data_IF_534057749445
#
_entry.id   IF_534057749445
#
_cell.length_a   1.000
_cell.length_b   1.000
_cell.length_c   1.000
_cell.angle_alpha   90.00
_cell.angle_beta   90.00
_cell.angle_gamma   90.00
#
_symmetry.space_group_name_H-M   'P 1'
#
loop_
_entity.id
_entity.type
_entity.pdbx_description
1 polymer ?
#
# COMPACT_ATOMS: atom_id res chain seq x y z
N UNK A 1 -20.78 95.91 -39.92
CA UNK A 1 -19.94 95.32 -40.64
C UNK A 1 -18.97 94.54 -40.06
N UNK A 2 -17.99 95.28 -39.04
CA UNK A 2 -17.10 94.58 -38.04
C UNK A 2 -17.33 93.49 -37.37
N UNK A 3 -18.58 93.74 -36.49
CA UNK A 3 -19.22 92.49 -35.85
C UNK A 3 -18.99 90.84 -36.12
N UNK A 4 -19.28 91.02 -37.39
CA UNK A 4 -19.27 89.69 -38.29
C UNK A 4 -18.08 89.10 -38.99
N UNK A 5 -17.46 90.16 -38.66
CA UNK A 5 -15.88 89.74 -39.38
C UNK A 5 -14.96 89.51 -38.25
N UNK A 6 -15.22 89.81 -37.09
CA UNK A 6 -14.93 89.29 -35.85
C UNK A 6 -15.22 88.41 -35.08
N UNK A 7 -16.64 88.07 -35.46
CA UNK A 7 -17.42 86.79 -34.93
C UNK A 7 -17.24 85.93 -35.68
N UNK A 8 -16.95 86.02 -37.33
CA UNK A 8 -16.74 84.90 -37.95
C UNK A 8 -14.76 84.10 -37.87
N UNK A 9 -14.14 85.36 -37.40
CA UNK A 9 -12.90 84.74 -37.22
C UNK A 9 -12.40 83.88 -35.67
N UNK A 10 -13.28 84.25 -35.21
CA UNK A 10 -13.44 83.66 -33.26
C UNK A 10 -14.22 82.09 -33.65
N UNK A 11 -15.40 82.22 -34.94
CA UNK A 11 -16.24 80.83 -34.97
C UNK A 11 -15.08 79.76 -35.91
N UNK A 12 -14.48 80.70 -36.03
CA UNK A 12 -13.02 79.54 -37.33
C UNK A 12 -12.42 78.84 -35.68
N UNK A 13 -11.98 80.17 -35.29
CA UNK A 13 -10.95 79.55 -33.83
C UNK A 13 -11.78 78.25 -33.07
N UNK A 14 -12.67 78.66 -33.02
CA UNK A 14 -13.50 77.64 -31.82
C UNK A 14 -13.61 76.39 -32.76
N UNK A 15 -14.49 76.15 -34.06
CA UNK A 15 -14.48 75.32 -34.78
C UNK A 15 -13.03 74.55 -35.10
N UNK A 16 -12.46 75.16 -35.45
CA UNK A 16 -10.98 74.45 -36.11
C UNK A 16 -9.75 74.06 -34.63
N UNK A 17 -10.05 74.80 -33.43
CA UNK A 17 -9.33 74.42 -32.64
C UNK A 17 -9.57 74.09 -31.35
N UNK A 18 -10.61 74.57 -30.44
CA UNK A 18 -11.26 74.64 -29.16
C UNK A 18 -12.24 73.21 -29.39
N UNK A 19 -13.14 72.79 -30.34
CA UNK A 19 -13.79 71.95 -30.40
C UNK A 19 -13.01 70.69 -30.95
N UNK A 20 -12.07 70.57 -31.55
CA UNK A 20 -11.23 69.23 -32.05
C UNK A 20 -10.07 69.10 -30.71
N UNK A 21 -10.01 69.87 -29.86
CA UNK A 21 -9.39 69.61 -28.80
C UNK A 21 -10.02 68.87 -27.16
N UNK A 22 -11.41 69.24 -27.59
CA UNK A 22 -12.65 68.68 -26.51
C UNK A 22 -12.76 67.17 -27.15
N UNK A 23 -13.04 66.74 -28.52
CA UNK A 23 -13.04 65.64 -28.79
C UNK A 23 -12.12 65.18 -28.47
N UNK A 24 -10.60 65.02 -29.01
CA UNK A 24 -9.70 64.42 -28.35
C UNK A 24 -9.84 64.42 -27.02
N UNK A 25 -9.76 64.78 -25.86
CA UNK A 25 -9.51 64.84 -24.69
C UNK A 25 -10.73 63.44 -24.68
N UNK A 26 -11.83 63.51 -24.97
CA UNK A 26 -12.87 62.83 -24.93
C UNK A 26 -12.47 61.52 -25.29
N UNK A 27 -12.25 61.06 -26.31
CA UNK A 27 -11.40 60.49 -27.67
C UNK A 27 -10.74 59.52 -26.48
N UNK A 28 -9.41 60.36 -26.12
CA UNK A 28 -8.22 59.61 -25.36
C UNK A 28 -8.56 58.95 -24.01
N UNK A 29 -9.80 59.37 -23.35
CA UNK A 29 -10.19 58.87 -21.93
C UNK A 29 -11.46 57.84 -22.71
N UNK A 30 -11.72 57.95 -23.61
CA UNK A 30 -12.74 56.65 -24.33
C UNK A 30 -11.79 55.16 -24.49
N UNK A 31 -11.08 55.65 -25.13
CA UNK A 31 -9.84 54.98 -25.44
C UNK A 31 -8.86 53.89 -24.37
N UNK A 32 -8.62 54.75 -23.15
CA UNK A 32 -8.08 54.59 -22.32
C UNK A 32 -9.03 53.73 -21.23
N UNK A 33 -10.22 53.91 -21.07
CA UNK A 33 -11.36 52.98 -20.29
C UNK A 33 -11.52 52.00 -21.21
N UNK A 34 -11.78 51.93 -22.20
CA UNK A 34 -11.91 50.54 -23.04
C UNK A 34 -10.70 49.56 -22.81
N UNK A 35 -9.42 50.00 -23.14
CA UNK A 35 -8.52 49.53 -22.65
C UNK A 35 -7.92 48.68 -21.57
N UNK A 36 -8.62 49.74 -20.26
CA UNK A 36 -8.72 49.33 -19.27
C UNK A 36 -9.51 47.92 -18.98
N UNK A 37 -10.94 48.10 -19.53
CA UNK A 37 -12.12 47.04 -19.61
C UNK A 37 -11.40 45.96 -20.21
N UNK A 38 -11.33 45.83 -21.36
CA UNK A 38 -10.23 44.90 -22.14
C UNK A 38 -9.58 43.95 -21.40
N UNK A 39 -8.36 45.03 -20.98
CA UNK A 39 -6.81 44.50 -19.95
C UNK A 39 -7.35 43.59 -18.92
N UNK A 40 -8.76 44.23 -17.95
CA UNK A 40 -9.01 43.58 -16.57
C UNK A 40 -9.88 42.23 -17.53
N UNK A 41 -10.66 42.38 -18.45
CA UNK A 41 -11.83 41.16 -18.69
C UNK A 41 -10.65 40.23 -19.34
N UNK A 42 -9.83 40.24 -19.93
CA UNK A 42 -8.47 39.41 -20.21
C UNK A 42 -7.72 38.70 -18.96
N UNK A 43 -7.46 39.49 -18.13
CA UNK A 43 -6.78 39.08 -16.78
C UNK A 43 -7.64 38.05 -15.86
N UNK A 44 -8.99 38.64 -15.82
CA UNK A 44 -10.11 37.89 -15.20
C UNK A 44 -9.99 36.57 -16.05
N UNK A 45 -10.54 36.62 -17.23
CA UNK A 45 -10.78 35.38 -17.88
C UNK A 45 -9.15 34.38 -17.30
N UNK A 46 -8.14 34.98 -17.77
CA UNK A 46 -6.35 34.50 -17.58
C UNK A 46 -6.78 33.61 -16.39
N UNK A 47 -7.15 34.82 -15.39
CA UNK A 47 -7.22 33.82 -13.75
C UNK A 47 -8.66 32.83 -13.67
N UNK A 48 -9.70 32.59 -14.28
CA UNK A 48 -10.83 32.28 -13.94
C UNK A 48 -10.08 30.35 -15.15
N UNK A 49 -9.37 31.01 -16.08
CA UNK A 49 -8.60 29.60 -16.52
C UNK A 49 -7.99 29.09 -15.80
N UNK A 50 -6.57 30.17 -14.85
CA UNK A 50 -6.01 29.16 -14.21
C UNK A 50 -6.00 28.37 -13.16
N UNK A 51 -7.35 29.16 -12.70
CA UNK A 51 -8.09 28.33 -11.09
C UNK A 51 -8.35 27.08 -11.88
N UNK A 52 -9.69 26.94 -12.68
CA UNK A 52 -10.25 25.43 -13.44
C UNK A 52 -8.97 24.89 -13.70
N UNK A 53 -8.28 25.13 -14.41
CA UNK A 53 -6.55 24.13 -14.46
C UNK A 53 -6.17 23.88 -13.25
N UNK A 54 -5.59 24.19 -12.16
CA UNK A 54 -5.55 24.24 -10.98
C UNK A 54 -6.28 23.25 -9.99
N UNK A 55 -8.04 23.18 -10.37
CA UNK A 55 -8.81 22.44 -9.37
C UNK A 55 -8.90 21.33 -10.47
N UNK A 56 -8.55 21.05 -11.59
CA UNK A 56 -8.72 19.92 -12.23
C UNK A 56 -7.24 19.40 -12.03
N UNK A 57 -6.23 20.11 -11.58
CA UNK A 57 -5.23 18.84 -11.66
C UNK A 57 -5.15 18.58 -9.96
N UNK A 58 -5.88 19.48 -9.10
CA UNK A 58 -6.05 19.13 -7.45
C UNK A 58 -7.06 17.75 -7.86
N UNK A 59 -7.89 17.81 -8.89
CA UNK A 59 -8.83 16.48 -8.62
C UNK A 59 -8.25 15.30 -8.94
N UNK A 60 -7.61 15.61 -10.50
CA UNK A 60 -6.80 14.50 -10.98
C UNK A 60 -5.56 13.64 -9.42
N UNK A 61 -4.87 14.62 -9.05
CA UNK A 61 -4.05 14.17 -7.87
C UNK A 61 -4.51 13.40 -6.92
N UNK A 62 -5.79 14.06 -6.31
CA UNK A 62 -6.62 13.39 -5.55
C UNK A 62 -6.77 12.00 -5.98
N UNK A 63 -7.45 12.19 -6.94
CA UNK A 63 -8.11 10.57 -8.00
C UNK A 63 -6.49 9.59 -7.83
N UNK A 64 -5.53 9.61 -8.06
CA UNK A 64 -4.32 9.25 -8.56
C UNK A 64 -3.84 8.61 -7.23
N UNK A 65 -3.53 9.68 -5.90
CA UNK A 65 -3.38 9.43 -4.48
C UNK A 65 -4.36 8.17 -3.94
N UNK A 66 -5.75 8.22 -4.51
CA UNK A 66 -6.78 7.28 -4.22
C UNK A 66 -5.99 6.01 -4.87
N UNK A 67 -5.99 6.12 -5.75
CA UNK A 67 -5.99 5.05 -6.63
C UNK A 67 -4.71 3.90 -6.18
N UNK A 68 -3.28 4.89 -6.21
CA UNK A 68 -1.93 4.20 -5.33
C UNK A 68 -2.51 3.71 -4.39
N UNK A 69 -2.48 4.00 -3.11
CA UNK A 69 -3.23 3.79 -2.12
C UNK A 69 -4.08 2.49 -2.26
N UNK A 70 -4.92 2.27 -2.67
CA UNK A 70 -6.21 1.39 -2.99
C UNK A 70 -5.02 0.07 -3.92
N UNK A 71 -4.56 0.40 -4.45
CA UNK A 71 -3.69 -0.87 -5.18
C UNK A 71 -2.42 -1.00 -4.33
N UNK A 72 -1.57 -0.33 -3.60
CA UNK A 72 -0.49 -0.44 -2.28
C UNK A 72 -1.49 -1.81 -1.20
N UNK A 73 -2.41 -1.08 -0.87
CA UNK A 73 -3.48 -2.07 -0.19
C UNK A 73 -3.64 -3.34 -0.34
N UNK A 74 -4.19 -3.35 -2.00
CA UNK A 74 -4.42 -4.87 -2.52
C UNK A 74 -3.17 -5.89 -2.72
N UNK A 75 -1.90 -5.49 -2.98
CA UNK A 75 -1.03 -5.60 -2.83
C UNK A 75 -0.54 -6.08 -1.73
N UNK A 76 -0.38 -5.37 -0.91
CA UNK A 76 -0.12 -5.48 0.58
C UNK A 76 -0.89 -6.76 1.05
N UNK A 77 -2.32 -6.76 0.87
CA UNK A 77 -3.17 -7.87 1.39
C UNK A 77 -2.99 -9.18 0.74
N UNK A 78 -2.66 -9.49 -0.51
CA UNK A 78 -1.83 -10.03 -1.36
C UNK A 78 -0.81 -10.79 -0.79
N UNK A 79 0.44 -10.02 -0.40
CA UNK A 79 1.99 -9.95 0.08
C UNK A 79 1.80 -11.06 1.71
N UNK A 80 0.85 -10.33 2.49
CA UNK A 80 0.53 -10.57 3.43
C UNK A 80 -0.38 -12.55 3.48
N UNK A 81 -0.99 -12.38 2.97
CA UNK A 81 -1.57 -13.62 2.56
C UNK A 81 -0.68 -14.84 2.20
N UNK A 82 -0.24 -14.77 0.97
CA UNK A 82 1.07 -15.20 0.99
C UNK A 82 2.05 -15.63 1.77
N UNK A 83 2.56 -14.60 2.63
CA UNK A 83 3.43 -15.08 3.61
C UNK A 83 2.79 -15.60 4.76
N UNK A 84 1.74 -15.43 5.03
CA UNK A 84 1.22 -16.39 6.06
C UNK A 84 0.97 -17.91 5.73
N UNK A 85 0.68 -18.28 4.05
CA UNK A 85 0.24 -19.09 3.69
C UNK A 85 1.59 -20.16 3.62
N UNK A 86 2.19 -19.51 3.26
CA UNK A 86 4.07 -19.85 3.28
C UNK A 86 4.24 -20.27 4.85
N UNK A 87 3.80 -19.64 5.52
CA UNK A 87 4.42 -19.55 7.32
C UNK A 87 3.79 -21.00 7.74
N UNK A 88 2.73 -20.87 7.50
CA UNK A 88 1.22 -22.10 7.94
C UNK A 88 1.87 -23.18 7.45
N UNK A 89 2.03 -23.49 5.89
CA UNK A 89 3.32 -24.45 4.86
C UNK A 89 4.20 -25.16 5.84
N UNK A 90 5.47 -24.61 5.87
CA UNK A 90 6.56 -24.10 6.90
C UNK A 90 6.35 -24.77 8.42
N UNK A 91 5.12 -23.89 9.16
CA UNK A 91 5.14 -24.58 10.16
C UNK A 91 4.70 -26.12 10.58
N UNK A 92 3.55 -26.79 9.54
CA UNK A 92 3.12 -27.73 9.05
C UNK A 92 4.27 -28.61 8.87
N UNK A 93 5.45 -28.71 8.04
CA UNK A 93 6.14 -29.25 7.63
C UNK A 93 6.81 -29.97 8.78
N UNK A 94 7.52 -28.47 9.88
CA UNK A 94 8.34 -28.79 10.93
C UNK A 94 7.57 -29.69 12.17
N UNK A 95 5.87 -29.50 11.90
CA UNK A 95 5.27 -30.44 12.91
C UNK A 95 5.74 -31.65 12.67
N UNK A 96 5.01 -32.12 11.35
CA UNK A 96 5.13 -33.33 11.16
C UNK A 96 6.28 -34.19 11.07
N UNK A 97 7.60 -33.11 10.80
CA UNK A 97 9.02 -33.89 11.33
C UNK A 97 9.35 -33.86 12.40
N UNK A 98 8.47 -33.20 13.31
CA UNK A 98 8.62 -33.27 14.86
C UNK A 98 8.02 -34.57 15.54
N UNK A 99 6.70 -34.98 15.01
CA UNK A 99 6.32 -35.85 14.87
C UNK A 99 6.33 -37.24 14.86
N UNK A 100 7.19 -37.14 13.65
CA UNK A 100 8.00 -38.24 12.64
C UNK A 100 9.49 -38.78 13.81
N UNK A 101 10.06 -37.83 14.40
CA UNK A 101 10.92 -37.66 15.61
C UNK A 101 10.05 -38.34 17.17
N UNK A 102 9.56 -37.97 17.17
CA UNK A 102 8.80 -38.06 18.78
C UNK A 102 8.39 -39.68 18.27
N UNK A 103 7.44 -40.00 16.94
CA UNK A 103 7.38 -41.43 17.17
C UNK A 103 8.60 -42.36 16.94
N UNK A 104 9.50 -42.27 16.52
CA UNK A 104 10.65 -42.65 16.15
C UNK A 104 11.38 -43.19 17.78
N UNK A 105 11.57 -41.93 18.44
CA UNK A 105 12.22 -41.67 19.92
C UNK A 105 11.06 -42.63 20.67
N UNK A 106 9.87 -42.90 20.43
CA UNK A 106 9.03 -43.40 21.27
C UNK A 106 9.08 -45.30 21.24
N UNK A 107 9.51 -45.53 19.76
CA UNK A 107 9.58 -46.75 19.16
C UNK A 107 11.14 -47.14 19.59
N UNK A 108 12.32 -46.34 19.55
CA UNK A 108 13.58 -46.56 20.29
C UNK A 108 13.27 -46.96 21.95
N UNK A 109 12.63 -46.01 22.70
CA UNK A 109 12.49 -46.27 23.97
C UNK A 109 11.84 -47.55 23.97
N UNK A 110 10.63 -47.81 23.63
CA UNK A 110 10.05 -49.07 23.81
C UNK A 110 11.14 -50.03 23.45
N UNK A 111 11.72 -50.19 22.77
CA UNK A 111 12.77 -51.48 22.39
C UNK A 111 13.60 -51.26 23.57
N UNK A 112 14.57 -50.07 24.12
CA UNK A 112 15.01 -50.36 25.13
C UNK A 112 14.76 -50.53 26.61
N UNK A 113 13.54 -50.36 26.58
CA UNK A 113 13.08 -50.70 27.53
C UNK A 113 12.76 -52.27 27.84
N UNK A 114 12.74 -52.94 26.87
CA UNK A 114 11.98 -54.28 26.28
C UNK A 114 13.47 -55.27 26.41
N UNK A 115 14.51 -54.66 25.63
CA UNK A 115 15.98 -55.19 26.69
C UNK A 115 16.32 -55.29 27.72
N UNK A 116 16.02 -53.89 28.30
CA UNK A 116 16.24 -54.00 29.57
C UNK A 116 15.35 -54.61 30.90
N UNK A 117 14.54 -55.11 30.26
CA UNK A 117 13.53 -56.07 31.31
C UNK A 117 14.16 -57.75 31.07
N UNK A 118 14.06 -57.67 29.89
CA UNK A 118 14.74 -59.00 29.34
C UNK A 118 16.41 -59.40 30.06
N UNK A 119 17.49 -58.45 30.29
CA UNK A 119 18.11 -58.51 31.24
C UNK A 119 17.58 -58.71 32.47
N UNK A 120 16.95 -58.27 32.99
CA UNK A 120 16.56 -57.61 34.21
C UNK A 120 15.53 -59.10 34.90
N UNK A 121 15.18 -59.89 34.08
CA UNK A 121 14.13 -60.65 34.26
C UNK A 121 15.20 -62.08 34.02
N UNK A 122 15.90 -62.03 32.98
CA UNK A 122 16.91 -62.88 32.94
C UNK A 122 18.64 -63.12 34.14
N UNK A 123 18.66 -62.15 34.89
CA UNK A 123 19.29 -61.70 35.85
C UNK A 123 18.87 -62.56 37.44
N UNK A 124 17.34 -62.53 37.48
CA UNK A 124 16.76 -62.69 38.49
C UNK A 124 16.02 -64.14 38.40
N UNK A 125 15.86 -64.59 36.94
CA UNK A 125 15.71 -66.11 36.81
C UNK A 125 17.23 -66.91 37.14
N UNK A 126 18.13 -66.56 36.92
CA UNK A 126 19.61 -66.49 37.23
C UNK A 126 19.95 -66.79 38.71
N UNK A 127 19.25 -65.70 39.51
CA UNK A 127 19.76 -65.85 40.91
C UNK A 127 18.58 -66.92 41.61
N UNK A 128 17.60 -66.84 41.35
CA UNK A 128 16.45 -68.02 41.45
C UNK A 128 16.32 -69.58 41.21
N UNK A 129 16.73 -69.30 40.40
CA UNK A 129 16.79 -71.11 39.67
C UNK A 129 17.98 -71.51 40.02
N UNK A 130 19.23 -70.84 39.82
CA UNK A 130 20.39 -71.19 39.32
C UNK A 130 20.87 -71.90 37.82
N UNK A 131 19.58 -71.60 37.08
CA UNK A 131 19.87 -72.07 35.45
C UNK A 131 19.91 -70.70 34.97
N UNK A 132 21.12 -70.59 34.09
CA UNK A 132 21.17 -69.44 32.97
C UNK A 132 20.47 -69.55 32.04
N UNK A 133 19.32 -68.78 31.72
CA UNK A 133 18.36 -68.89 30.90
C UNK A 133 18.71 -68.67 29.31
N UNK A 134 18.58 -69.26 28.11
CA UNK A 134 19.27 -69.05 26.49
C UNK A 134 18.75 -67.64 26.24
N UNK A 135 19.29 -67.02 25.87
CA UNK A 135 18.85 -65.34 25.09
C UNK A 135 17.50 -66.07 23.81
N UNK A 136 17.81 -66.82 23.89
CA UNK A 136 16.67 -67.08 22.60
C UNK A 136 14.88 -67.33 23.62
N UNK A 137 14.82 -67.89 24.41
CA UNK A 137 14.42 -68.26 25.44
C UNK A 137 13.47 -67.13 26.44
N UNK A 138 14.19 -66.52 26.24
CA UNK A 138 14.08 -64.70 27.24
C UNK A 138 13.48 -64.17 26.22
N UNK A 139 14.14 -63.29 24.76
CA UNK A 139 13.64 -62.67 23.78
C UNK A 139 12.21 -63.35 23.50
N UNK A 140 11.87 -64.36 23.45
CA UNK A 140 10.25 -65.22 22.94
C UNK A 140 9.70 -64.95 23.75
N UNK A 141 9.92 -64.88 25.61
CA UNK A 141 8.98 -64.89 26.74
C UNK A 141 8.43 -63.55 26.68
N UNK A 142 9.44 -62.40 26.63
CA UNK A 142 9.68 -61.33 26.85
C UNK A 142 8.38 -60.47 25.55
N UNK A 143 8.86 -60.89 23.76
CA UNK A 143 7.89 -60.21 23.47
C UNK A 143 6.75 -60.83 23.13
N UNK A 144 6.10 -62.25 23.96
CA UNK A 144 4.92 -62.88 24.03
C UNK A 144 4.20 -61.58 25.21
N UNK A 145 4.93 -61.61 26.04
CA UNK A 145 4.37 -60.04 26.92
C UNK A 145 4.06 -59.21 26.25
N UNK A 146 4.83 -58.24 25.73
CA UNK A 146 5.19 -57.31 24.94
C UNK A 146 4.15 -57.06 23.81
N UNK A 147 3.79 -57.96 23.30
CA UNK A 147 2.81 -58.02 21.70
C UNK A 147 1.34 -58.34 22.20
N UNK A 148 1.11 -58.25 23.78
CA UNK A 148 -0.33 -59.16 23.97
C UNK A 148 -1.30 -57.67 24.57
N UNK A 149 -0.47 -56.66 24.52
CA UNK A 149 -1.12 -55.30 24.50
C UNK A 149 -1.45 -54.30 23.50
#
# INVERSE_FOLDING_TARGET
FWFWLAFGALYIVLAAVVIPRFAKTLADRKNAIEGDLRAAAEQTAAAQAARQEAEKAQAEARAQARKTVEAARHDHEAAAAKAEAAATKKANTKIAKAEEKIAASRDAALVSVNETVGELAGAIVERVSGIKPTAKALDTAVKSVAGAA
#
